data_IF_753926753546
#
_entry.id   IF_753926753546
#
_cell.length_a   1.000
_cell.length_b   1.000
_cell.length_c   1.000
_cell.angle_alpha   90.00
_cell.angle_beta   90.00
_cell.angle_gamma   90.00
#
_symmetry.space_group_name_H-M   'P 1'
#
loop_
_entity.id
_entity.type
_entity.pdbx_description
1 polymer ?
#
# COMPACT_ATOMS: atom_id res chain seq x y z
N UNK A 1 -0.45 20.17 45.99
CA UNK A 1 -0.94 19.85 44.51
C UNK A 1 0.09 18.88 44.33
N UNK A 2 -0.69 17.50 44.09
CA UNK A 2 0.67 16.20 43.51
C UNK A 2 0.78 16.61 42.26
N UNK A 3 1.72 16.94 41.50
CA UNK A 3 2.02 16.79 40.48
C UNK A 3 2.16 15.32 40.17
N UNK A 4 1.44 14.96 38.76
CA UNK A 4 1.58 13.52 38.65
C UNK A 4 2.81 12.96 38.02
N UNK A 5 2.94 11.84 38.32
CA UNK A 5 4.65 11.19 38.55
C UNK A 5 4.52 10.66 37.49
N UNK A 6 3.56 10.46 36.80
CA UNK A 6 3.58 9.51 35.64
C UNK A 6 3.68 9.67 34.31
N UNK A 7 5.26 9.89 34.19
CA UNK A 7 6.02 9.84 32.72
C UNK A 7 5.25 8.70 32.43
N UNK A 8 4.34 8.76 30.77
CA UNK A 8 4.20 7.56 30.24
C UNK A 8 5.81 7.72 28.85
N UNK A 9 6.31 7.54 29.19
CA UNK A 9 7.37 7.02 27.87
C UNK A 9 6.73 6.75 26.51
N UNK A 10 7.01 7.37 25.57
CA UNK A 10 6.48 6.95 24.24
C UNK A 10 7.67 5.91 23.86
N UNK A 11 6.93 4.87 22.79
CA UNK A 11 7.26 4.12 22.54
C UNK A 11 8.65 4.95 21.37
N UNK A 12 9.36 3.79 21.06
CA UNK A 12 10.44 3.78 20.08
C UNK A 12 9.54 3.82 18.69
N UNK A 13 9.14 3.15 18.66
CA UNK A 13 8.03 3.33 17.12
C UNK A 13 6.45 3.57 17.39
N UNK A 14 5.74 4.42 16.77
CA UNK A 14 4.61 4.95 17.02
C UNK A 14 3.63 3.99 15.91
N UNK A 15 2.45 4.42 16.41
CA UNK A 15 1.10 3.40 15.20
C UNK A 15 1.37 3.44 14.29
N UNK A 16 1.48 2.52 12.75
CA UNK A 16 1.65 3.05 11.66
C UNK A 16 0.39 3.52 10.79
N UNK A 17 0.70 4.06 9.61
CA UNK A 17 -0.30 4.54 9.04
C UNK A 17 -0.77 4.17 7.48
N UNK A 18 -1.65 4.67 6.80
CA UNK A 18 -1.16 4.22 5.13
C UNK A 18 -1.26 5.19 5.08
N UNK A 19 -0.56 5.23 3.57
CA UNK A 19 -0.25 6.26 2.29
C UNK A 19 -0.17 5.94 1.04
N UNK A 20 -0.51 6.26 -0.25
CA UNK A 20 -0.38 6.25 -1.10
C UNK A 20 0.09 7.13 -2.40
N UNK A 21 0.31 7.48 -3.25
CA UNK A 21 1.01 8.56 -4.33
C UNK A 21 0.28 7.84 -5.65
N UNK A 22 -0.09 9.00 -6.69
CA UNK A 22 -0.70 8.52 -7.78
C UNK A 22 -1.80 7.41 -8.16
N UNK A 23 -1.41 6.39 -8.91
CA UNK A 23 -2.25 5.43 -9.20
C UNK A 23 -2.14 3.99 -8.08
N UNK A 24 -1.51 4.26 -6.81
CA UNK A 24 -1.98 3.56 -5.70
C UNK A 24 -2.59 4.03 -4.69
N UNK A 25 -2.92 2.40 -4.30
CA UNK A 25 -3.59 2.62 -3.08
C UNK A 25 -3.58 1.84 -1.56
N UNK A 26 -4.07 2.38 -0.59
CA UNK A 26 -3.39 1.98 1.07
C UNK A 26 -4.40 1.86 1.64
N UNK A 27 -5.43 0.63 2.22
CA UNK A 27 -6.39 0.35 2.75
C UNK A 27 -6.41 -0.55 4.09
N UNK A 28 -7.02 -0.50 5.34
CA UNK A 28 -6.63 -1.44 6.01
C UNK A 28 -7.97 -2.19 5.59
N UNK A 29 -7.60 -3.87 6.44
CA UNK A 29 -8.29 -4.78 6.14
C UNK A 29 -8.55 -5.46 7.06
N UNK A 30 -9.48 -6.21 7.49
CA UNK A 30 -9.75 -6.93 8.18
C UNK A 30 -8.91 -8.56 7.56
N UNK A 31 -8.60 -9.34 8.11
CA UNK A 31 -8.83 -10.89 7.17
C UNK A 31 -9.75 -11.32 8.38
N UNK A 32 -10.57 -11.55 7.22
CA UNK A 32 -11.91 -12.31 7.74
C UNK A 32 -11.83 -13.88 6.92
N UNK A 33 -11.26 -13.87 6.01
CA UNK A 33 -10.92 -14.92 4.97
C UNK A 33 -9.59 -15.57 5.16
N UNK A 34 -9.88 -16.64 4.24
CA UNK A 34 -8.08 -17.55 4.35
C UNK A 34 -7.93 -16.80 2.49
N UNK A 35 -6.46 -16.58 3.06
CA UNK A 35 -5.60 -17.53 4.11
C UNK A 35 -5.09 -15.75 4.44
N UNK A 36 -6.04 -14.75 4.69
CA UNK A 36 -5.66 -13.37 5.42
C UNK A 36 -6.09 -13.73 6.67
N UNK A 37 -6.87 -14.43 7.43
CA UNK A 37 -6.93 -14.06 9.22
C UNK A 37 -6.19 -15.15 9.58
N UNK A 38 -4.78 -15.68 8.91
CA UNK A 38 -4.05 -16.81 9.59
C UNK A 38 -2.78 -16.31 9.96
N UNK A 39 -2.92 -14.52 9.64
CA UNK A 39 -1.38 -13.72 10.28
C UNK A 39 -1.94 -12.69 10.80
N UNK A 40 -1.12 -11.84 11.66
CA UNK A 40 -1.32 -10.63 12.22
C UNK A 40 -2.13 -10.83 13.61
N UNK A 41 -1.77 -10.48 14.32
CA UNK A 41 -1.80 -10.36 16.02
C UNK A 41 -2.80 -9.74 16.14
N UNK A 42 -3.12 -8.94 15.53
CA UNK A 42 -4.26 -8.12 15.89
C UNK A 42 -5.70 -8.58 15.01
N UNK A 43 -5.30 -9.65 13.70
CA UNK A 43 -6.30 -9.23 13.13
C UNK A 43 -6.59 -8.61 11.43
N UNK A 44 -5.76 -7.50 11.97
CA UNK A 44 -5.55 -6.68 10.97
C UNK A 44 -4.35 -6.52 10.31
N UNK A 45 -4.36 -6.36 8.37
CA UNK A 45 -3.42 -6.40 7.46
C UNK A 45 -4.02 -4.39 6.79
N UNK A 46 -2.60 -4.29 6.29
CA UNK A 46 -2.06 -3.33 5.36
C UNK A 46 -2.59 -3.71 3.75
N UNK A 47 -3.30 -3.44 3.12
CA UNK A 47 -3.77 -3.92 1.74
C UNK A 47 -3.28 -2.88 0.94
N UNK A 48 -2.03 -2.97 0.51
CA UNK A 48 -1.19 -2.20 -0.43
C UNK A 48 -1.52 -2.56 -1.60
N UNK A 49 -1.92 -1.47 -2.89
CA UNK A 49 -2.51 -1.67 -4.02
C UNK A 49 -1.23 -0.85 -5.03
N UNK A 50 -0.05 -1.72 -5.65
CA UNK A 50 0.44 -0.68 -6.20
C UNK A 50 -0.15 -0.02 -7.57
N UNK A 51 -0.96 -0.93 -8.43
CA UNK A 51 -1.71 0.12 -9.35
C UNK A 51 -0.84 0.11 -10.62
N UNK A 52 -1.09 0.37 -11.85
CA UNK A 52 -0.32 0.74 -13.07
C UNK A 52 0.78 2.06 -13.22
N UNK A 53 1.85 1.51 -13.21
CA UNK A 53 2.89 2.25 -12.54
C UNK A 53 3.33 3.43 -13.66
N UNK A 54 3.74 4.49 -13.21
CA UNK A 54 3.99 5.58 -14.08
C UNK A 54 5.36 6.43 -13.33
N UNK A 55 5.98 5.79 -12.49
CA UNK A 55 6.97 6.42 -12.19
C UNK A 55 7.55 6.58 -10.42
N UNK A 56 6.68 7.28 -10.05
CA UNK A 56 6.38 7.31 -8.21
C UNK A 56 4.95 6.77 -7.85
N UNK A 57 4.62 5.95 -8.37
CA UNK A 57 3.26 5.25 -7.85
C UNK A 57 3.31 3.96 -7.23
N UNK A 58 3.13 4.41 -5.38
CA UNK A 58 3.39 3.65 -4.57
C UNK A 58 2.31 3.51 -3.59
N UNK A 59 2.11 2.44 -2.52
CA UNK A 59 1.55 2.23 -1.59
C UNK A 59 2.47 2.29 -0.32
N UNK A 60 2.18 2.63 0.77
CA UNK A 60 3.07 2.64 1.56
C UNK A 60 2.27 2.51 3.57
N UNK A 61 3.51 2.03 4.33
CA UNK A 61 2.66 1.46 5.65
C UNK A 61 3.57 3.11 6.60
N UNK A 62 3.86 4.17 6.64
CA UNK A 62 4.91 4.82 7.30
C UNK A 62 5.12 4.34 8.74
N UNK A 63 5.62 4.36 9.45
CA UNK A 63 5.85 4.08 11.07
C UNK A 63 7.07 5.29 11.69
N UNK A 64 6.00 6.09 12.69
CA UNK A 64 6.93 7.04 13.27
C UNK A 64 7.89 6.59 13.91
N UNK A 65 9.20 6.98 14.10
CA UNK A 65 10.31 6.79 14.89
C UNK A 65 10.43 7.72 15.68
N UNK A 66 10.54 7.85 16.53
CA UNK A 66 11.69 8.52 17.87
C UNK A 66 12.75 8.94 18.20
N UNK A 67 13.26 9.23 17.16
CA UNK A 67 14.62 9.68 17.11
C UNK A 67 15.96 8.63 17.36
N UNK A 68 15.28 7.69 16.83
CA UNK A 68 16.25 5.82 17.00
C UNK A 68 17.64 6.56 16.30
N UNK A 69 18.94 6.65 16.47
CA UNK A 69 19.95 6.51 16.07
C UNK A 69 20.06 5.49 15.01
N UNK A 70 20.94 6.11 14.00
CA UNK A 70 21.19 4.71 12.99
C UNK A 70 21.64 3.40 13.64
N UNK A 71 22.80 3.99 14.09
CA UNK A 71 23.55 2.48 14.72
C UNK A 71 22.92 1.85 15.46
N UNK A 72 21.70 2.38 16.26
CA UNK A 72 20.50 1.52 17.35
C UNK A 72 19.77 0.61 16.34
N UNK A 73 19.45 0.83 14.78
CA UNK A 73 18.50 -0.52 14.52
C UNK A 73 19.22 -1.12 14.02
N UNK A 74 18.86 -2.55 14.38
CA UNK A 74 19.67 -3.77 14.30
C UNK A 74 18.99 -4.63 13.74
N UNK A 75 17.45 -5.04 13.68
CA UNK A 75 16.35 -5.71 13.00
C UNK A 75 15.32 -5.07 12.24
N UNK A 76 14.84 -6.14 11.14
CA UNK A 76 13.77 -5.72 10.49
C UNK A 76 13.24 -7.48 10.58
N UNK A 77 11.66 -7.17 10.31
CA UNK A 77 11.10 -8.46 9.98
C UNK A 77 9.48 -8.20 9.53
N UNK A 78 8.98 -8.53 8.49
CA UNK A 78 8.09 -8.69 7.97
C UNK A 78 7.64 -9.39 7.21
N UNK A 79 6.22 -9.80 7.40
CA UNK A 79 5.05 -10.92 6.64
C UNK A 79 4.02 -10.13 5.40
N UNK A 80 4.29 -10.94 3.94
CA UNK A 80 2.94 -10.27 3.50
C UNK A 80 2.79 -11.28 2.44
N UNK A 81 1.42 -11.13 1.39
CA UNK A 81 0.96 -12.05 0.60
C UNK A 81 0.60 -10.96 -0.42
N UNK A 82 1.08 -11.43 -1.56
CA UNK A 82 0.90 -11.14 -2.99
C UNK A 82 -0.14 -12.05 -3.33
N UNK A 83 -1.02 -10.97 -4.48
CA UNK A 83 -2.15 -11.33 -5.10
C UNK A 83 -1.05 -12.95 -6.27
N UNK A 84 -0.46 -11.73 -7.00
CA UNK A 84 0.45 -13.08 -7.77
C UNK A 84 1.81 -12.77 -7.55
N UNK A 85 2.96 -13.21 -8.90
CA UNK A 85 4.23 -13.26 -8.72
C UNK A 85 4.49 -12.15 -9.10
N UNK A 86 5.68 -11.03 -8.39
CA UNK A 86 5.50 -9.77 -8.84
C UNK A 86 7.17 -9.61 -9.19
N UNK A 87 7.15 -8.36 -9.84
CA UNK A 87 8.56 -7.91 -10.30
C UNK A 87 9.64 -7.57 -8.58
N UNK A 88 8.60 -6.88 -8.00
CA UNK A 88 9.72 -6.46 -6.80
C UNK A 88 8.78 -7.19 -5.33
N UNK A 89 9.03 -7.06 -4.55
CA UNK A 89 8.78 -7.32 -3.22
C UNK A 89 8.40 -6.22 -2.33
N UNK A 90 8.08 -5.97 -1.01
CA UNK A 90 7.73 -5.07 -0.09
C UNK A 90 9.10 -4.43 0.42
N UNK A 91 9.77 -3.49 0.30
CA UNK A 91 10.85 -3.36 0.27
C UNK A 91 10.87 -2.09 1.72
N UNK A 92 11.86 -1.99 2.67
CA UNK A 92 11.63 -0.66 3.64
C UNK A 92 12.50 0.19 2.96
N UNK A 93 11.82 1.93 3.31
CA UNK A 93 12.52 2.72 3.56
C UNK A 93 12.91 3.58 4.71
N UNK A 94 13.95 3.45 5.32
CA UNK A 94 14.73 4.42 6.09
C UNK A 94 15.18 5.70 5.56
N UNK A 95 14.10 6.68 6.84
CA UNK A 95 14.38 8.67 6.72
C UNK A 95 14.95 8.51 7.84
N UNK A 96 15.65 9.39 7.78
CA UNK A 96 16.83 9.97 8.52
C UNK A 96 17.24 11.10 8.56
N UNK A 97 17.98 12.02 9.21
CA UNK A 97 18.13 13.43 9.40
C UNK A 97 19.35 13.53 10.75
N UNK A 98 19.95 14.73 10.66
CA UNK A 98 20.81 15.16 11.46
C UNK A 98 19.93 15.66 12.97
N UNK A 99 20.21 15.16 13.82
CA UNK A 99 19.21 15.31 15.50
C UNK A 99 19.68 16.92 15.55
N UNK A 100 20.84 17.75 14.96
CA UNK A 100 21.47 19.02 15.40
C UNK A 100 20.59 19.95 13.93
N UNK A 101 20.38 19.26 13.08
CA UNK A 101 19.62 20.13 11.73
C UNK A 101 18.58 19.32 10.92
N UNK A 102 17.41 19.61 11.06
CA UNK A 102 16.49 18.59 10.31
C UNK A 102 16.57 19.20 8.59
N UNK A 103 17.21 20.09 8.39
CA UNK A 103 17.38 20.47 7.26
C UNK A 103 18.20 19.53 6.17
N UNK A 104 19.00 18.89 7.04
CA UNK A 104 20.02 17.76 6.09
C UNK A 104 19.45 16.17 6.64
N UNK A 105 18.73 15.53 5.40
CA UNK A 105 17.50 14.76 5.48
C UNK A 105 18.27 13.75 4.60
N UNK A 106 17.77 12.03 4.55
CA UNK A 106 18.20 11.32 3.79
C UNK A 106 16.97 10.51 3.51
N UNK A 107 16.92 9.31 2.82
CA UNK A 107 16.54 8.38 2.20
C UNK A 107 16.88 7.62 2.39
N UNK A 108 16.89 6.38 2.67
CA UNK A 108 18.21 4.78 2.45
C UNK A 108 16.92 4.22 2.23
N UNK A 109 17.20 3.82 1.12
CA UNK A 109 15.70 2.67 -0.01
C UNK A 109 16.56 1.29 0.08
N UNK A 110 15.96 0.14 0.47
CA UNK A 110 16.02 -1.15 0.13
C UNK A 110 15.75 -0.97 -1.27
N UNK A 111 16.20 -1.68 -2.41
CA UNK A 111 16.13 -1.86 -3.66
C UNK A 111 15.08 -2.84 -3.92
N UNK A 112 13.75 -2.25 -3.85
CA UNK A 112 12.55 -3.44 -4.29
C UNK A 112 12.51 -4.60 -4.96
N UNK A 113 13.49 -4.49 -5.94
CA UNK A 113 14.33 -5.55 -6.99
C UNK A 113 15.02 -6.73 -6.18
N UNK A 114 15.41 -6.21 -5.41
CA UNK A 114 17.19 -7.24 -4.52
C UNK A 114 16.02 -8.73 -4.44
N UNK A 115 17.51 -9.53 -4.89
CA UNK A 115 17.02 -11.07 -4.82
C UNK A 115 16.56 -12.11 -3.55
N UNK A 116 16.76 -10.94 -2.47
CA UNK A 116 16.08 -11.53 -0.79
C UNK A 116 14.83 -11.31 -0.58
N UNK A 117 14.34 -10.05 -1.35
CA UNK A 117 13.09 -10.15 -1.60
C UNK A 117 12.30 -10.80 -1.59
N UNK A 118 11.47 -11.74 -1.35
CA UNK A 118 10.48 -12.82 -1.62
C UNK A 118 9.10 -12.22 -2.58
N UNK A 119 9.10 -12.44 -3.96
CA UNK A 119 8.09 -11.80 -5.10
C UNK A 119 7.18 -13.23 -5.57
N UNK A 120 7.19 -14.45 -4.95
CA UNK A 120 5.86 -15.08 -5.09
C UNK A 120 4.79 -15.10 -5.01
N UNK A 121 3.58 -15.55 -5.65
CA UNK A 121 2.25 -15.17 -5.12
C UNK A 121 1.96 -16.11 -4.04
N UNK A 122 1.26 -15.67 -3.22
CA UNK A 122 0.70 -15.85 -1.85
C UNK A 122 1.58 -15.23 -0.32
N UNK A 123 2.15 -16.40 0.81
CA UNK A 123 2.69 -15.70 1.63
C UNK A 123 4.10 -15.88 1.53
N UNK A 124 4.87 -14.91 1.71
CA UNK A 124 5.76 -14.40 2.22
C UNK A 124 6.37 -14.05 3.45
N UNK A 125 8.31 -14.10 3.33
CA UNK A 125 8.46 -13.69 5.15
C UNK A 125 9.79 -13.35 4.39
N UNK A 126 10.33 -11.67 4.64
CA UNK A 126 11.83 -11.10 4.83
C UNK A 126 12.11 -10.62 6.15
N UNK A 127 13.35 -10.92 6.38
CA UNK A 127 14.19 -10.70 7.34
C UNK A 127 15.28 -10.21 7.36
N UNK A 128 15.74 -8.27 7.35
CA UNK A 128 16.65 -7.81 6.98
C UNK A 128 17.85 -8.42 7.74
N UNK A 129 19.02 -8.76 5.84
CA UNK A 129 20.09 -9.08 6.19
C UNK A 129 21.05 -7.54 6.34
N UNK A 130 21.59 -7.30 7.46
CA UNK A 130 22.44 -5.91 7.60
C UNK A 130 23.83 -6.37 6.91
N UNK A 131 24.25 -7.56 6.23
CA UNK A 131 25.12 -7.87 5.96
C UNK A 131 25.34 -7.90 4.16
N UNK A 132 24.24 -7.61 3.77
CA UNK A 132 23.94 -7.79 2.21
C UNK A 132 23.75 -6.28 1.58
N UNK A 133 24.39 -6.35 0.70
CA UNK A 133 24.33 -4.60 -0.26
C UNK A 133 23.20 -4.72 -1.03
N UNK A 134 22.51 -3.96 -0.36
CA UNK A 134 20.79 -3.76 -0.62
C UNK A 134 19.97 -2.65 -0.66
N UNK A 135 21.01 -1.42 0.09
CA UNK A 135 20.29 -0.50 0.60
C UNK A 135 21.12 0.77 0.07
N UNK A 136 20.17 1.99 -0.91
CA UNK A 136 21.12 3.04 -1.60
C UNK A 136 20.62 4.59 -0.82
N UNK A 137 20.87 5.43 -1.32
CA UNK A 137 20.31 6.50 -0.79
C UNK A 137 20.00 7.41 -1.40
N UNK A 138 19.25 8.53 -1.04
CA UNK A 138 19.19 10.17 -1.89
C UNK A 138 19.08 10.57 -0.73
N UNK A 139 19.45 11.98 -0.36
CA UNK A 139 19.42 12.87 0.41
C UNK A 139 19.50 14.43 0.02
N UNK A 140 19.31 15.49 1.05
CA UNK A 140 19.67 16.30 1.03
C UNK A 140 20.94 17.30 1.98
N UNK A 141 22.25 17.99 1.49
CA UNK A 141 22.88 18.56 2.57
C UNK A 141 23.81 17.55 2.69
N UNK A 142 24.39 16.32 2.44
CA UNK A 142 25.07 15.24 2.83
C UNK A 142 26.20 15.31 3.02
N UNK A 143 26.89 16.64 2.88
CA UNK A 143 28.08 16.23 2.54
C UNK A 143 29.18 15.86 3.70
N UNK A 144 30.21 15.32 3.77
CA UNK A 144 30.87 14.60 4.69
C UNK A 144 30.54 12.89 4.56
N UNK A 145 29.88 11.99 4.32
CA UNK A 145 29.76 10.78 3.62
C UNK A 145 30.63 10.33 3.29
N UNK A 146 30.82 9.07 3.16
CA UNK A 146 31.83 7.94 2.39
C UNK A 146 31.17 7.86 2.00
N UNK A 147 29.81 7.63 1.29
CA UNK A 147 29.03 7.23 0.58
C UNK A 147 28.20 7.76 -0.73
N UNK A 148 28.11 6.84 -1.99
CA UNK A 148 27.66 7.72 -2.91
C UNK A 148 26.19 7.89 -2.77
N UNK A 149 25.81 8.29 -4.01
CA UNK A 149 24.12 8.16 -3.85
C UNK A 149 23.90 7.35 -4.97
N UNK A 150 22.20 6.76 -4.88
CA UNK A 150 21.95 6.20 -6.01
C UNK A 150 23.17 4.81 -6.15
N UNK A 151 24.28 4.43 -4.92
CA UNK A 151 24.99 3.26 -5.20
C UNK A 151 24.65 2.22 -3.71
N UNK A 152 24.42 0.86 -4.06
CA UNK A 152 24.11 0.15 -3.23
C UNK A 152 24.96 -0.36 -2.27
N UNK A 153 24.89 -0.29 -0.78
CA UNK A 153 25.62 -0.21 0.21
C UNK A 153 24.74 -1.18 1.24
N UNK A 154 25.87 -2.17 1.98
CA UNK A 154 24.98 -3.19 3.13
C UNK A 154 24.37 -2.00 4.46
N UNK A 155 23.19 -2.01 5.09
CA UNK A 155 23.21 -1.43 6.13
C UNK A 155 24.13 -1.26 7.61
N UNK A 156 25.12 -2.51 7.66
CA UNK A 156 26.36 -2.19 8.47
C UNK A 156 26.99 -0.97 7.84
N UNK A 157 26.85 -0.33 6.61
CA UNK A 157 28.13 0.69 6.11
C UNK A 157 27.15 1.40 6.44
N UNK A 158 26.18 1.88 6.63
CA UNK A 158 25.30 2.96 7.47
C UNK A 158 25.51 3.37 8.46
N UNK A 159 25.46 2.32 9.24
CA UNK A 159 26.00 2.07 10.46
C UNK A 159 27.43 2.53 10.62
N UNK A 160 28.24 2.46 9.44
CA UNK A 160 29.78 2.76 10.03
C UNK A 160 29.95 4.46 9.72
N UNK A 161 29.10 4.82 8.71
CA UNK A 161 29.66 5.75 7.72
C UNK A 161 29.99 7.15 9.20
N UNK A 162 31.14 7.67 8.61
CA UNK A 162 31.42 8.99 10.00
C UNK A 162 29.96 9.76 10.31
N UNK A 163 29.02 10.28 8.55
CA UNK A 163 28.31 11.26 8.69
C UNK A 163 26.74 10.42 9.68
N UNK A 164 26.67 9.95 8.97
CA UNK A 164 25.48 8.83 9.20
C UNK A 164 25.23 8.10 10.84
N UNK A 165 26.29 7.69 11.22
CA UNK A 165 26.39 7.06 12.37
C UNK A 165 25.95 7.83 13.62
N UNK A 166 26.03 9.55 13.44
CA UNK A 166 25.69 10.25 14.11
C UNK A 166 23.77 11.07 13.94
N UNK A 167 23.21 10.36 12.66
CA UNK A 167 22.15 10.40 11.96
C UNK A 167 20.79 9.69 13.28
N UNK A 168 19.51 10.00 13.44
CA UNK A 168 18.70 9.90 13.84
C UNK A 168 17.43 9.30 12.79
N UNK A 169 16.88 8.34 12.61
CA UNK A 169 15.88 7.63 12.16
C UNK A 169 14.31 8.56 12.98
N UNK A 170 13.67 8.98 12.14
CA UNK A 170 12.36 9.45 12.53
C UNK A 170 10.89 9.06 11.80
N UNK A 171 11.89 8.32 10.52
CA UNK A 171 10.57 7.07 10.41
C UNK A 171 10.98 5.99 9.15
N UNK A 172 9.99 4.56 9.71
CA UNK A 172 10.28 4.02 8.97
C UNK A 172 9.08 3.23 7.89
N UNK A 173 9.13 3.30 6.41
CA UNK A 173 8.14 2.74 5.95
C UNK A 173 8.28 1.11 5.15
N UNK A 174 7.30 0.92 4.81
CA UNK A 174 7.16 -0.96 4.24
C UNK A 174 6.44 -0.31 3.19
N UNK A 175 6.92 -0.01 1.72
CA UNK A 175 6.50 0.18 0.60
C UNK A 175 6.17 -0.50 -0.73
N UNK A 176 5.26 -0.49 -1.45
CA UNK A 176 5.25 -1.53 -2.66
C UNK A 176 4.55 -0.38 -3.75
N UNK A 177 4.67 -0.94 -4.77
CA UNK A 177 4.28 -0.39 -6.27
C UNK A 177 5.79 0.47 -7.15
N UNK A 178 6.69 0.87 -6.13
CA UNK A 178 7.76 1.96 -6.75
C UNK A 178 8.72 1.12 -7.77
N UNK A 179 7.73 1.25 -9.39
CA UNK A 179 8.42 1.16 -10.45
C UNK A 179 8.52 1.69 -11.76
N UNK A 180 9.21 1.59 -12.99
CA UNK A 180 8.77 2.82 -13.43
C UNK A 180 7.87 2.58 -14.65
N UNK A 181 7.39 1.13 -14.80
CA UNK A 181 6.30 0.59 -15.98
C UNK A 181 5.46 -0.79 -15.07
N UNK A 182 4.53 -1.13 -15.79
CA UNK A 182 4.06 -2.42 -15.56
C UNK A 182 2.46 -2.13 -14.35
N UNK A 183 2.04 -3.29 -13.99
CA UNK A 183 1.10 -3.01 -12.95
C UNK A 183 1.23 -4.20 -11.98
N UNK A 184 0.89 -3.73 -10.46
CA UNK A 184 1.35 -4.58 -9.49
C UNK A 184 -0.21 -4.83 -8.94
N UNK A 185 -0.89 -5.53 -7.92
CA UNK A 185 -1.93 -5.97 -7.66
C UNK A 185 -1.80 -5.51 -6.11
N UNK A 186 -2.72 -6.59 -5.32
CA UNK A 186 -2.81 -6.32 -4.22
C UNK A 186 -1.65 -6.97 -3.50
N UNK A 187 -1.53 -6.31 -2.48
CA UNK A 187 -0.08 -6.97 -1.25
C UNK A 187 -1.06 -6.92 0.14
N UNK A 188 -1.31 -7.92 0.56
CA UNK A 188 -1.29 -7.60 2.03
C UNK A 188 -0.33 -7.97 3.28
N UNK A 189 0.17 -6.86 3.98
CA UNK A 189 1.30 -6.83 5.25
C UNK A 189 0.39 -7.08 6.68
N UNK A 190 0.85 -8.34 6.92
CA UNK A 190 0.61 -8.59 8.32
C UNK A 190 1.09 -8.96 9.74
N UNK A 191 2.42 -8.72 9.66
CA UNK A 191 3.40 -8.72 10.69
C UNK A 191 4.38 -8.01 10.54
N UNK A 192 4.72 -6.89 10.93
CA UNK A 192 6.30 -5.60 10.98
C UNK A 192 6.68 -6.28 12.78
N UNK A 193 7.90 -6.09 12.35
CA UNK A 193 8.52 -6.40 13.81
C UNK A 193 9.95 -5.61 13.71
N UNK A 194 10.13 -4.41 14.23
CA UNK A 194 11.29 -3.40 14.01
C UNK A 194 11.91 -3.75 15.43
N UNK A 195 13.34 -3.87 15.33
CA UNK A 195 14.20 -3.75 16.86
C UNK A 195 13.14 -4.72 17.64
N UNK A 196 12.63 -6.15 17.23
CA UNK A 196 12.77 -6.83 18.21
C UNK A 196 10.97 -6.60 18.47
N UNK A 197 10.35 -4.92 18.44
CA UNK A 197 9.27 -4.81 18.94
C UNK A 197 7.99 -4.73 17.47
N UNK A 198 7.11 -5.57 17.90
CA UNK A 198 6.05 -5.64 17.46
C UNK A 198 4.96 -4.45 16.97
N UNK A 199 4.97 -4.18 15.63
CA UNK A 199 4.41 -3.03 15.39
C UNK A 199 3.09 -3.49 15.39
N UNK A 200 1.84 -3.30 15.91
CA UNK A 200 0.99 -3.25 15.97
C UNK A 200 -0.25 -3.01 14.29
N UNK A 201 -0.29 -3.54 13.49
CA UNK A 201 -0.93 -3.00 12.68
C UNK A 201 -2.56 -2.83 12.73
N UNK A 202 -3.43 -1.76 12.67
CA UNK A 202 -4.67 -1.27 13.08
C UNK A 202 -4.95 -0.19 12.03
N UNK A 203 -6.37 -0.02 12.14
CA UNK A 203 -6.72 1.54 11.86
C UNK A 203 -6.07 2.64 13.32
N UNK A 204 -5.28 3.79 12.33
CA UNK A 204 -4.81 4.78 12.94
C UNK A 204 -5.67 5.53 13.63
N UNK A 205 -5.30 6.12 14.66
CA UNK A 205 -6.36 7.27 15.12
C UNK A 205 -6.78 8.32 14.39
N UNK A 206 -6.18 8.35 13.45
CA UNK A 206 -6.74 9.80 12.11
C UNK A 206 -7.11 9.21 11.03
N UNK A 207 -7.39 8.01 10.94
CA UNK A 207 -8.26 7.48 9.78
C UNK A 207 -8.21 7.22 8.62
N UNK A 208 -6.51 7.06 8.78
CA UNK A 208 -6.24 7.11 7.26
C UNK A 208 -6.20 5.33 7.00
N UNK A 209 -6.19 5.50 5.19
CA UNK A 209 -6.77 3.70 4.73
C UNK A 209 -7.73 3.16 5.06
N UNK A 210 -8.91 4.93 5.51
CA UNK A 210 -10.47 3.81 5.13
C UNK A 210 -10.85 3.94 3.77
N UNK A 211 -10.58 4.81 3.17
CA UNK A 211 -11.26 4.92 1.86
C UNK A 211 -10.36 4.96 0.47
N UNK A 212 -10.52 3.47 -0.36
CA UNK A 212 -9.85 3.00 -1.59
C UNK A 212 -10.16 3.61 -2.58
N UNK A 213 -9.59 3.25 -3.56
CA UNK A 213 -9.82 3.80 -4.84
C UNK A 213 -9.10 2.96 -6.17
N UNK A 214 -9.45 2.27 -6.62
CA UNK A 214 -8.83 0.92 -7.56
C UNK A 214 -8.91 2.03 -9.13
N UNK A 215 -8.02 2.19 -9.77
CA UNK A 215 -7.66 2.80 -10.77
C UNK A 215 -7.53 2.07 -12.49
N UNK A 216 -8.04 2.07 -13.09
CA UNK A 216 -7.84 1.39 -14.46
C UNK A 216 -7.70 2.39 -15.69
N UNK A 217 -6.82 2.07 -16.20
CA UNK A 217 -7.35 2.66 -17.83
C UNK A 217 -6.75 1.42 -18.78
N UNK A 218 -7.13 1.83 -20.08
CA UNK A 218 -6.60 1.32 -20.80
C UNK A 218 -7.50 1.50 -22.27
N UNK A 219 -7.23 0.54 -23.48
CA UNK A 219 -8.06 0.62 -24.65
C UNK A 219 -8.56 -0.02 -25.10
N UNK A 220 -8.63 -1.69 -24.46
CA UNK A 220 -9.54 -2.84 -24.61
C UNK A 220 -10.97 -3.19 -23.77
N UNK A 221 -11.46 -4.14 -23.49
CA UNK A 221 -12.72 -4.38 -22.53
C UNK A 221 -12.26 -4.12 -21.72
N UNK A 222 -12.97 -3.64 -20.37
CA UNK A 222 -13.22 -3.37 -19.13
C UNK A 222 -13.95 -4.73 -18.43
N UNK A 223 -12.90 -5.30 -17.87
CA UNK A 223 -12.92 -6.58 -16.98
C UNK A 223 -12.13 -6.38 -15.68
N UNK A 224 -12.39 -5.26 -14.90
CA UNK A 224 -12.66 -4.81 -13.58
C UNK A 224 -12.88 -5.39 -12.35
N UNK A 225 -11.94 -6.52 -11.47
CA UNK A 225 -12.79 -6.85 -10.06
C UNK A 225 -12.17 -5.94 -9.17
N UNK A 226 -13.26 -5.72 -7.94
CA UNK A 226 -13.14 -5.11 -7.11
C UNK A 226 -12.99 -6.22 -5.80
N UNK A 227 -12.30 -6.43 -4.76
CA UNK A 227 -12.80 -7.39 -3.78
C UNK A 227 -11.64 -6.91 -2.58
N UNK A 228 -11.88 -6.03 -1.79
CA UNK A 228 -10.97 -5.36 -0.39
C UNK A 228 -11.30 -6.84 0.32
N UNK A 229 -11.81 -8.15 0.62
CA UNK A 229 -11.19 -9.04 1.24
C UNK A 229 -11.64 -8.74 2.87
N UNK A 230 -12.53 -7.24 3.06
CA UNK A 230 -12.98 -7.12 4.15
C UNK A 230 -14.06 -6.43 3.88
N UNK A 231 -15.19 -6.41 4.75
CA UNK A 231 -16.52 -5.45 4.48
C UNK A 231 -16.03 -4.38 4.22
N UNK A 232 -17.01 -3.95 3.14
CA UNK A 232 -16.73 -2.95 2.77
C UNK A 232 -17.86 -1.82 2.48
N UNK A 233 -18.03 -0.35 2.02
CA UNK A 233 -19.25 -0.07 1.38
C UNK A 233 -18.34 0.44 -0.22
N UNK A 234 -18.96 0.20 -1.09
CA UNK A 234 -19.19 0.79 -2.74
C UNK A 234 -19.33 2.55 -2.53
N UNK A 235 -18.53 3.18 -2.63
CA UNK A 235 -18.75 4.38 -2.68
C UNK A 235 -19.39 5.14 -4.18
N UNK A 236 -18.24 4.72 -5.45
CA UNK A 236 -18.80 5.38 -6.86
C UNK A 236 -17.90 4.81 -7.81
N UNK A 237 -18.33 4.83 -9.16
CA UNK A 237 -17.95 4.31 -10.34
C UNK A 237 -18.07 5.50 -11.16
N UNK A 238 -17.10 5.74 -11.60
CA UNK A 238 -16.37 7.07 -12.77
C UNK A 238 -15.93 6.14 -13.59
N UNK A 239 -15.99 6.47 -14.65
CA UNK A 239 -15.64 5.88 -15.92
C UNK A 239 -15.78 7.47 -16.75
N UNK A 240 -14.56 7.49 -17.03
CA UNK A 240 -13.96 8.71 -18.69
C UNK A 240 -13.56 7.97 -19.53
N UNK A 241 -13.78 8.24 -21.17
CA UNK A 241 -13.82 7.81 -22.31
C UNK A 241 -13.14 9.23 -23.00
N UNK A 242 -12.22 8.36 -23.73
CA UNK A 242 -11.27 9.66 -24.94
C UNK A 242 -12.01 9.94 -25.98
N UNK A 243 -13.29 9.57 -26.37
CA UNK A 243 -14.23 9.88 -27.03
C UNK A 243 -15.39 9.05 -26.93
N UNK A 244 -16.77 9.83 -27.20
CA UNK A 244 -17.95 9.19 -27.18
C UNK A 244 -18.03 7.65 -27.94
N UNK A 245 -18.57 6.54 -27.03
CA UNK A 245 -18.54 5.24 -27.48
C UNK A 245 -20.00 5.02 -28.27
N UNK A 246 -19.75 4.51 -29.23
CA UNK A 246 -20.80 4.50 -30.07
C UNK A 246 -22.04 3.07 -30.28
N UNK A 247 -21.57 1.96 -29.47
CA UNK A 247 -22.29 0.80 -28.83
C UNK A 247 -22.09 -0.02 -27.64
N UNK A 248 -23.08 -0.96 -27.36
CA UNK A 248 -22.93 -1.60 -25.47
C UNK A 248 -23.46 -1.40 -24.69
N UNK A 249 -23.31 -1.76 -23.79
CA UNK A 249 -23.39 -1.71 -22.03
C UNK A 249 -22.22 -1.69 -22.04
N UNK A 250 -22.13 -0.69 -20.39
CA UNK A 250 -21.14 -0.53 -19.46
C UNK A 250 -22.12 -0.90 -17.89
N UNK A 251 -21.38 -2.37 -17.04
CA UNK A 251 -22.37 -2.98 -16.23
C UNK A 251 -21.64 -2.67 -15.08
N UNK A 252 -22.11 -2.25 -13.90
CA UNK A 252 -21.54 -2.58 -12.65
C UNK A 252 -22.40 -4.05 -11.51
N UNK A 253 -21.80 -4.82 -11.25
CA UNK A 253 -22.48 -6.04 -10.69
C UNK A 253 -21.58 -6.60 -9.74
N UNK A 254 -22.64 -6.79 -8.31
CA UNK A 254 -21.94 -7.84 -7.27
C UNK A 254 -22.18 -9.18 -7.80
N UNK A 255 -20.65 -9.89 -7.50
CA UNK A 255 -21.07 -11.19 -7.44
C UNK A 255 -20.88 -11.65 -5.81
N UNK A 256 -21.82 -12.29 -5.11
CA UNK A 256 -22.22 -12.53 -4.08
C UNK A 256 -20.93 -13.68 -3.85
N UNK A 257 -20.09 -13.60 -2.95
CA UNK A 257 -18.75 -14.65 -2.80
C UNK A 257 -19.00 -16.52 -2.30
N UNK A 258 -20.39 -16.43 -1.87
CA UNK A 258 -20.95 -18.03 -1.75
C UNK A 258 -21.51 -18.32 -2.82
N UNK A 259 -21.57 -18.12 -3.63
CA UNK A 259 -22.02 -18.85 -5.54
C UNK A 259 -21.64 -17.53 -6.53
N UNK A 260 -20.37 -17.74 -7.12
CA UNK A 260 -19.63 -16.88 -7.80
C UNK A 260 -19.62 -16.20 -9.00
N UNK A 261 -21.09 -17.08 -9.59
CA UNK A 261 -21.02 -17.25 -10.95
C UNK A 261 -22.26 -17.89 -11.34
N UNK A 262 -23.58 -17.60 -10.33
CA UNK A 262 -25.30 -17.83 -10.43
C UNK A 262 -26.12 -16.97 -9.80
N UNK A 263 -25.21 -16.25 -8.75
CA UNK A 263 -26.13 -14.54 -8.59
C UNK A 263 -25.60 -13.57 -8.81
N UNK A 264 -25.22 -13.11 -10.08
CA UNK A 264 -24.57 -11.73 -10.36
C UNK A 264 -26.03 -11.04 -9.72
N UNK A 265 -25.57 -9.91 -9.08
CA UNK A 265 -26.55 -8.90 -8.80
C UNK A 265 -26.16 -7.31 -9.98
N UNK A 266 -27.09 -7.33 -11.01
CA UNK A 266 -26.87 -5.96 -11.58
C UNK A 266 -27.10 -5.01 -10.63
N UNK A 267 -26.13 -3.71 -10.01
CA UNK A 267 -26.11 -2.61 -9.21
C UNK A 267 -26.61 -1.15 -10.40
N UNK A 268 -25.67 -1.48 -11.44
CA UNK A 268 -25.65 -0.15 -12.35
C UNK A 268 -25.63 -0.82 -13.77
N UNK A 269 -26.28 -0.08 -15.06
CA UNK A 269 -26.23 -0.27 -16.29
C UNK A 269 -26.47 0.47 -17.26
N UNK A 270 -25.87 1.15 -18.10
CA UNK A 270 -26.19 1.88 -18.97
C UNK A 270 -25.61 1.92 -20.56
N UNK A 271 -26.35 1.74 -21.05
CA UNK A 271 -25.89 2.18 -22.86
C UNK A 271 -24.95 2.87 -23.36
N UNK A 272 -24.05 2.62 -23.77
CA UNK A 272 -22.97 3.49 -23.95
C UNK A 272 -22.63 3.79 -25.15
N UNK A 273 -24.06 4.08 -26.02
CA UNK A 273 -24.19 4.54 -27.75
C UNK A 273 -24.03 6.48 -27.22
N UNK A 274 -22.91 6.95 -27.54
CA UNK A 274 -23.09 9.07 -27.37
C UNK A 274 -22.40 9.05 -25.62
N UNK A 275 -22.11 8.20 -25.01
CA UNK A 275 -21.78 8.65 -24.04
C UNK A 275 -20.32 8.50 -23.85
N UNK A 276 -19.55 9.28 -22.74
CA UNK A 276 -18.36 9.67 -22.74
C UNK A 276 -17.92 9.66 -21.52
N UNK A 277 -18.87 10.04 -20.58
CA UNK A 277 -18.46 9.91 -19.03
C UNK A 277 -20.00 9.52 -18.21
N UNK A 278 -19.13 8.82 -17.11
CA UNK A 278 -20.53 7.69 -16.58
C UNK A 278 -20.04 8.38 -14.65
N UNK A 279 -20.78 9.09 -13.89
CA UNK A 279 -20.52 8.72 -12.51
C UNK A 279 -21.91 8.15 -12.19
N UNK A 280 -21.47 7.21 -11.30
CA UNK A 280 -22.40 6.12 -10.32
C UNK A 280 -21.95 6.88 -8.74
N UNK A 281 -22.63 7.46 -7.94
CA UNK A 281 -22.61 7.40 -6.46
C UNK A 281 -23.59 6.78 -5.74
N UNK A 282 -23.40 6.03 -4.51
CA UNK A 282 -23.48 5.42 -3.90
C UNK A 282 -24.02 6.18 -2.25
N UNK A 283 -25.22 7.18 -2.36
CA UNK A 283 -25.90 7.91 -1.21
C UNK A 283 -25.75 7.04 0.34
N UNK A 284 -24.48 7.20 1.50
CA UNK A 284 -24.17 6.13 2.41
C UNK A 284 -23.66 5.36 2.34
N UNK A 285 -23.19 5.02 0.79
CA UNK A 285 -22.58 3.78 0.65
C UNK A 285 -23.32 2.81 0.70
N UNK A 286 -22.93 1.34 -0.55
CA UNK A 286 -23.71 0.43 -0.63
C UNK A 286 -23.10 -0.57 -0.02
N UNK A 287 -23.56 -1.21 1.51
CA UNK A 287 -22.73 -1.72 2.10
C UNK A 287 -22.50 -3.18 1.46
N UNK A 288 -21.46 -4.47 1.66
CA UNK A 288 -20.92 -4.96 1.05
C UNK A 288 -20.16 -5.95 2.22
N UNK A 289 -20.41 -7.49 1.85
CA UNK A 289 -19.33 -8.20 2.46
C UNK A 289 -17.91 -8.63 2.17
N UNK A 290 -17.39 -9.11 2.99
CA UNK A 290 -15.33 -9.48 2.80
C UNK A 290 -15.89 -10.28 1.63
N UNK A 291 -16.44 -11.36 1.07
CA UNK A 291 -16.84 -12.49 0.56
C UNK A 291 -17.22 -11.91 -1.56
N UNK A 292 -18.03 -10.61 -1.30
CA UNK A 292 -18.16 -9.85 -1.89
C UNK A 292 -17.57 -9.60 -3.12
N UNK A 293 -17.62 -9.60 -4.69
CA UNK A 293 -16.62 -8.66 -5.46
C UNK A 293 -17.64 -7.81 -6.16
N UNK A 294 -17.14 -6.79 -6.55
CA UNK A 294 -17.38 -5.80 -7.25
C UNK A 294 -17.25 -5.77 -8.90
N UNK A 295 -17.78 -6.12 -9.93
CA UNK A 295 -17.66 -5.88 -10.92
C UNK A 295 -17.70 -5.03 -12.03
N UNK A 296 -16.84 -4.08 -12.76
CA UNK A 296 -17.08 -3.62 -13.75
C UNK A 296 -16.57 -3.91 -15.08
N UNK A 297 -17.80 -4.22 -16.47
CA UNK A 297 -17.56 -4.62 -17.29
C UNK A 297 -18.33 -4.06 -18.54
N UNK A 298 -17.16 -3.83 -19.49
CA UNK A 298 -17.77 -3.25 -20.82
C UNK A 298 -16.33 -3.36 -22.20
N UNK A 299 -17.55 -4.04 -23.27
CA UNK A 299 -16.57 -4.63 -24.02
C UNK A 299 -15.58 -3.84 -25.09
N UNK A 300 -15.87 -3.08 -25.57
CA UNK A 300 -15.04 -1.55 -25.90
C UNK A 300 -14.78 -1.86 -27.20
N UNK A 301 -15.81 -2.31 -28.14
CA UNK A 301 -15.15 -2.91 -29.17
C UNK A 301 -14.98 -1.89 -30.57
N UNK A 302 -15.15 -0.36 -29.35
CA UNK A 302 -14.72 0.99 -30.59
C UNK A 302 -13.43 1.46 -30.38
N UNK A 303 -12.56 0.44 -29.23
CA UNK A 303 -10.91 0.62 -28.99
C UNK A 303 -10.98 2.24 -28.34
N UNK A 304 -11.89 2.51 -27.27
CA UNK A 304 -11.67 4.00 -26.91
C UNK A 304 -10.52 3.88 -25.49
N UNK A 305 -10.22 4.96 -25.29
CA UNK A 305 -8.96 4.95 -23.67
C UNK A 305 -9.83 5.51 -23.18
N UNK A 306 -9.62 4.50 -21.70
CA UNK A 306 -10.68 4.96 -20.67
C UNK A 306 -10.04 5.11 -19.52
N UNK A 307 -10.50 5.88 -18.46
CA UNK A 307 -10.14 5.61 -17.12
C UNK A 307 -11.20 5.26 -15.84
N UNK A 308 -11.03 4.14 -15.80
CA UNK A 308 -12.10 3.78 -14.47
C UNK A 308 -11.78 4.05 -13.21
N UNK A 309 -12.46 5.01 -12.20
CA UNK A 309 -12.02 4.74 -10.75
C UNK A 309 -13.38 4.24 -9.75
N UNK A 310 -12.79 2.75 -9.36
CA UNK A 310 -13.47 2.88 -8.15
C UNK A 310 -13.63 3.09 -7.32
N UNK A 311 -14.56 4.06 -6.14
CA UNK A 311 -13.58 4.16 -4.58
C UNK A 311 -14.92 3.58 -3.84
N UNK A 312 -14.04 2.99 -2.69
CA UNK A 312 -14.94 2.20 -1.67
C UNK A 312 -14.41 2.38 0.01
N UNK A 313 -14.98 2.13 0.58
CA UNK A 313 -14.58 2.29 2.12
C UNK A 313 -14.85 1.51 3.55
N UNK A 314 -13.42 0.70 3.90
CA UNK A 314 -13.39 -0.53 4.69
C UNK A 314 -14.27 0.13 5.91
N UNK A 315 -15.62 -0.83 6.20
CA UNK A 315 -16.53 -1.05 7.31
C UNK A 315 -15.86 -1.38 8.33
N UNK A 316 -15.22 -1.05 9.31
CA UNK A 316 -15.00 -1.46 10.99
C UNK A 316 -16.33 -1.86 12.00
N UNK A 317 -16.85 -2.80 11.36
CA UNK A 317 -17.56 -3.14 12.24
C UNK A 317 -17.25 -3.71 14.15
N UNK A 318 -17.57 -3.07 14.74
CA UNK A 318 -17.93 -3.51 16.02
C UNK A 318 -16.29 -3.14 16.92
N UNK A 319 -15.44 -1.57 16.95
CA UNK A 319 -14.81 -1.17 17.93
C UNK A 319 -15.31 -1.00 19.36
#
# INVERSE_FOLDING_TARGET
>A
MSVPSRVILRGVFSEPTLFSTLNSDAVWSRGSLSPYFQKSTTGWLANLYGGVQTGDDFASIPIEVNELRIPDFKAAQWTYNLTNAEVYGINMVIWAHDPNDPSKRIEITQAPSHADLAKAAGWNKHILDTSVTQFFFYGENTTGTDLTAGTQYTWDQFQADVLFSNWTIYRISLEYGWYSTGTFEDAWVADIKLNGQVIPLKPDSGGTGRIGRRWVTGSSAIAHALAPKTPFELLSVVLHLNAAATQETFTVTVDAGRAASVYDTLLYSKAMAGVADIVREWTGGLALKEDDEVDSAWTNTDGKTYGLTVTYRTVFEGA
#
